data_IF_650041194019
#
_entry.id   IF_650041194019
#
_cell.length_a   1.000
_cell.length_b   1.000
_cell.length_c   1.000
_cell.angle_alpha   90.00
_cell.angle_beta   90.00
_cell.angle_gamma   90.00
#
_symmetry.space_group_name_H-M   'P 1'
#
loop_
_entity.id
_entity.type
_entity.pdbx_description
1 polymer ?
#
# COMPACT_ATOMS: atom_id res chain seq x y z
N UNK A 1 -29.03 -18.77 1.63
CA UNK A 1 -27.74 -18.58 1.12
C UNK A 1 -27.06 -19.40 1.75
N UNK A 2 -26.89 -20.59 1.41
CA UNK A 2 -25.81 -21.99 1.81
C UNK A 2 -24.45 -21.68 1.98
N UNK A 3 -24.08 -23.06 2.57
CA UNK A 3 -22.64 -22.91 3.73
C UNK A 3 -21.50 -23.40 1.99
N UNK A 4 -22.26 -24.04 1.07
CA UNK A 4 -21.34 -24.28 -0.10
C UNK A 4 -20.54 -23.12 -0.96
N UNK A 5 -20.95 -21.81 -0.63
CA UNK A 5 -19.88 -20.89 -1.64
C UNK A 5 -18.71 -20.53 -0.40
N UNK A 6 -18.33 -20.83 0.53
CA UNK A 6 -17.25 -20.66 1.17
C UNK A 6 -16.09 -21.72 1.38
N UNK A 7 -16.45 -22.79 0.77
CA UNK A 7 -15.61 -24.06 0.10
C UNK A 7 -14.82 -23.47 -0.74
N UNK A 8 -15.21 -23.12 -1.96
CA UNK A 8 -14.97 -22.71 -3.40
C UNK A 8 -13.56 -21.63 -3.42
N UNK A 9 -13.53 -20.37 -2.21
CA UNK A 9 -12.69 -19.57 -2.50
C UNK A 9 -11.21 -20.41 -1.72
N UNK A 10 -11.42 -21.61 -0.98
CA UNK A 10 -10.17 -22.05 -0.17
C UNK A 10 -8.97 -23.07 -1.50
N UNK A 11 -10.06 -23.56 -2.23
CA UNK A 11 -9.18 -24.23 -3.37
C UNK A 11 -8.44 -23.37 -3.64
N UNK A 12 -9.00 -22.43 -4.45
CA UNK A 12 -8.01 -21.28 -5.32
C UNK A 12 -7.02 -20.79 -4.85
N UNK A 13 -6.22 -20.80 -3.76
CA UNK A 13 -5.34 -20.01 -3.63
C UNK A 13 -4.10 -21.06 -3.18
N UNK A 14 -4.52 -22.10 -3.12
CA UNK A 14 -3.57 -23.41 -3.05
C UNK A 14 -3.57 -24.24 -4.52
N UNK A 15 -4.05 -24.19 -5.32
CA UNK A 15 -3.41 -24.25 -6.42
C UNK A 15 -2.52 -23.73 -7.41
N UNK A 16 -2.36 -22.54 -6.92
CA UNK A 16 -0.68 -21.52 -7.08
C UNK A 16 0.30 -21.44 -7.08
N UNK A 17 0.69 -22.34 -6.30
CA UNK A 17 2.03 -22.67 -5.21
C UNK A 17 2.89 -23.72 -5.83
N UNK A 18 2.39 -24.88 -6.80
CA UNK A 18 2.92 -26.00 -6.79
C UNK A 18 3.19 -26.03 -8.60
N UNK A 19 3.27 -25.08 -9.41
CA UNK A 19 3.81 -25.13 -10.80
C UNK A 19 5.18 -24.88 -10.71
N UNK A 20 6.34 -25.79 -10.58
CA UNK A 20 7.50 -25.66 -10.65
C UNK A 20 7.76 -25.23 -11.68
N UNK A 21 9.24 -24.41 -12.07
CA UNK A 21 9.65 -23.97 -13.20
C UNK A 21 11.49 -24.93 -12.51
N UNK A 22 11.23 -25.78 -13.41
CA UNK A 22 12.84 -26.08 -13.26
C UNK A 22 13.99 -25.59 -14.33
N UNK A 23 14.43 -24.85 -13.69
CA UNK A 23 16.09 -24.03 -14.95
C UNK A 23 16.91 -25.23 -14.71
N UNK A 24 17.08 -25.13 -16.54
CA UNK A 24 18.49 -26.39 -16.13
C UNK A 24 19.11 -25.21 -17.21
N UNK A 25 20.61 -24.86 -16.17
CA UNK A 25 21.24 -24.10 -16.93
C UNK A 25 22.24 -24.70 -18.26
N UNK A 26 22.47 -23.72 -18.65
CA UNK A 26 23.25 -24.31 -20.20
C UNK A 26 25.26 -24.54 -20.00
N UNK A 27 25.06 -25.76 -20.30
CA UNK A 27 27.13 -25.26 -19.89
C UNK A 27 27.49 -24.68 -21.20
N UNK A 28 28.72 -23.69 -20.65
CA UNK A 28 28.91 -22.80 -21.20
C UNK A 28 30.76 -23.46 -21.40
N UNK A 29 31.00 -23.89 -23.03
CA UNK A 29 32.52 -24.38 -22.91
C UNK A 29 33.90 -23.10 -22.93
N UNK A 30 34.55 -23.96 -21.81
CA UNK A 30 35.35 -23.15 -21.54
C UNK A 30 36.70 -22.87 -22.61
N UNK A 31 36.45 -21.98 -23.39
CA UNK A 31 37.70 -21.76 -24.42
C UNK A 31 38.55 -20.28 -23.80
N UNK A 32 39.54 -20.97 -23.00
CA UNK A 32 40.41 -19.93 -22.44
C UNK A 32 41.21 -18.86 -23.80
N UNK A 33 40.69 -17.64 -23.75
CA UNK A 33 41.69 -16.61 -24.91
C UNK A 33 43.09 -16.48 -23.86
N UNK A 34 43.90 -16.72 -24.61
CA UNK A 34 45.33 -16.27 -24.45
C UNK A 34 45.29 -14.53 -24.44
N UNK A 35 45.09 -13.86 -23.53
CA UNK A 35 44.86 -12.36 -23.08
C UNK A 35 46.08 -11.73 -23.11
N UNK A 36 47.23 -11.07 -23.45
CA UNK A 36 48.24 -10.58 -23.85
C UNK A 36 47.57 -9.30 -22.45
N UNK A 37 48.96 -9.38 -21.33
CA UNK A 37 48.63 -8.59 -20.31
C UNK A 37 48.07 -6.89 -20.61
N UNK A 38 47.06 -5.83 -19.93
CA UNK A 38 46.74 -4.92 -20.41
C UNK A 38 48.27 -4.23 -19.93
N UNK A 39 48.86 -3.07 -21.13
CA UNK A 39 49.44 -2.03 -20.39
C UNK A 39 48.72 -1.14 -19.73
N UNK A 40 49.26 -1.11 -18.08
CA UNK A 40 49.15 -0.82 -17.34
C UNK A 40 48.75 1.09 -17.66
N UNK A 41 47.63 1.69 -17.71
CA UNK A 41 47.66 2.87 -17.91
C UNK A 41 48.32 3.51 -16.45
N UNK A 42 49.26 4.09 -16.35
CA UNK A 42 49.72 4.70 -14.89
C UNK A 42 48.87 5.91 -14.32
N UNK A 43 47.99 6.71 -15.19
CA UNK A 43 47.09 7.90 -15.50
C UNK A 43 46.59 8.24 -13.67
N UNK A 44 46.48 8.33 -13.22
CA UNK A 44 46.22 8.96 -11.58
C UNK A 44 44.32 9.16 -12.00
N UNK A 45 43.92 8.25 -11.36
CA UNK A 45 42.17 8.06 -11.49
C UNK A 45 41.86 9.71 -11.02
N UNK A 46 41.20 10.38 -12.10
CA UNK A 46 40.24 11.32 -12.09
C UNK A 46 39.54 11.39 -10.72
N UNK A 47 39.70 12.59 -9.91
CA UNK A 47 38.67 12.47 -8.85
C UNK A 47 37.28 12.29 -9.40
N UNK A 48 36.19 11.23 -8.85
CA UNK A 48 35.09 11.67 -9.26
C UNK A 48 34.27 12.18 -7.80
N UNK A 49 34.19 13.94 -8.38
CA UNK A 49 33.45 14.76 -7.75
C UNK A 49 31.88 14.81 -7.38
N UNK A 50 31.16 13.96 -8.85
CA UNK A 50 29.80 14.23 -8.42
C UNK A 50 28.98 13.28 -7.45
N UNK A 51 29.31 12.59 -6.58
CA UNK A 51 28.72 11.89 -5.94
C UNK A 51 28.43 12.33 -4.30
N UNK A 52 29.64 13.39 -3.90
CA UNK A 52 28.98 14.89 -2.91
C UNK A 52 28.18 15.37 -2.95
N UNK A 53 27.77 16.26 -4.33
CA UNK A 53 27.17 17.34 -4.35
C UNK A 53 25.79 16.97 -4.38
N UNK A 54 25.61 15.98 -5.15
CA UNK A 54 23.91 14.89 -4.91
C UNK A 54 23.53 14.85 -3.45
N UNK A 55 24.60 14.04 -2.55
CA UNK A 55 24.21 13.40 -1.73
C UNK A 55 23.87 14.38 -0.42
N UNK A 56 24.49 15.95 -0.73
CA UNK A 56 24.32 17.31 -0.09
C UNK A 56 22.60 18.08 0.00
N UNK A 57 22.84 17.83 -1.84
CA UNK A 57 21.51 18.31 -1.94
C UNK A 57 20.10 17.33 -1.47
N UNK A 58 20.29 16.07 -1.76
CA UNK A 58 19.67 15.30 -0.76
C UNK A 58 19.03 15.63 0.53
N UNK A 59 20.32 15.76 1.24
CA UNK A 59 19.94 15.99 2.29
C UNK A 59 19.88 17.52 2.65
N UNK A 60 20.26 18.77 2.12
CA UNK A 60 19.42 19.76 1.65
C UNK A 60 18.14 19.82 1.57
N UNK A 61 17.16 19.12 0.78
CA UNK A 61 15.86 18.96 0.87
C UNK A 61 15.34 18.40 1.87
N UNK A 62 15.62 17.04 2.38
CA UNK A 62 15.36 16.56 4.20
C UNK A 62 15.00 17.52 4.84
N UNK A 63 16.20 18.35 4.38
CA UNK A 63 16.06 19.22 6.02
C UNK A 63 14.96 20.65 5.84
N UNK A 64 14.99 20.59 5.07
CA UNK A 64 13.64 22.12 4.82
C UNK A 64 12.99 22.39 5.58
N UNK A 65 12.62 23.26 5.74
CA UNK A 65 11.79 23.99 6.94
C UNK A 65 10.25 23.99 6.51
N UNK A 66 9.23 24.03 6.95
CA UNK A 66 7.85 23.97 6.72
C UNK A 66 7.43 24.98 5.43
N UNK A 67 7.88 26.00 6.24
CA UNK A 67 7.78 27.36 5.75
C UNK A 67 8.88 27.32 3.87
N UNK A 68 9.82 27.15 3.92
CA UNK A 68 10.75 26.63 2.77
C UNK A 68 10.20 25.53 1.78
N UNK A 69 9.65 24.53 2.40
CA UNK A 69 8.82 23.17 2.12
C UNK A 69 8.05 23.92 0.86
N UNK A 70 6.60 24.72 1.31
CA UNK A 70 6.03 24.81 0.44
C UNK A 70 6.03 25.62 -0.57
N UNK A 71 7.06 26.52 -0.42
CA UNK A 71 7.53 27.64 -1.70
C UNK A 71 8.50 26.49 -2.64
N UNK A 72 8.95 26.27 -1.78
CA UNK A 72 10.32 25.27 -2.96
C UNK A 72 9.21 24.16 -3.58
N UNK A 73 8.33 23.67 -3.05
CA UNK A 73 7.37 22.09 -3.97
C UNK A 73 6.52 23.39 -4.69
N UNK A 74 6.50 24.12 -4.82
CA UNK A 74 5.34 25.24 -5.30
C UNK A 74 6.21 26.01 -6.95
N UNK A 75 7.58 26.21 -6.44
CA UNK A 75 8.29 26.51 -7.26
C UNK A 75 8.72 25.57 -8.76
N UNK A 76 8.80 24.01 -7.97
CA UNK A 76 9.62 23.06 -8.45
C UNK A 76 8.30 22.58 -9.88
N UNK A 77 6.63 22.44 -8.79
CA UNK A 77 5.46 22.45 -9.81
C UNK A 77 5.10 23.83 -10.79
N UNK A 78 5.61 25.12 -10.52
CA UNK A 78 5.47 25.67 -11.55
C UNK A 78 6.67 25.49 -12.59
N UNK A 79 7.62 25.07 -12.51
CA UNK A 79 8.64 24.58 -13.50
C UNK A 79 7.88 23.54 -13.95
N UNK A 80 7.43 22.49 -13.96
CA UNK A 80 6.71 21.78 -14.44
C UNK A 80 5.41 22.04 -15.77
N UNK A 81 5.13 22.91 -14.86
CA UNK A 81 3.54 23.61 -15.97
C UNK A 81 4.38 24.19 -17.27
N UNK A 82 5.15 24.98 -17.08
CA UNK A 82 5.89 25.82 -17.68
C UNK A 82 6.98 25.68 -18.52
N UNK A 83 7.80 24.32 -18.96
CA UNK A 83 8.17 23.99 -19.85
C UNK A 83 9.12 25.03 -20.75
N UNK A 84 8.20 25.70 -21.31
CA UNK A 84 8.83 26.59 -22.43
C UNK A 84 9.81 27.56 -21.84
N UNK A 85 10.23 27.68 -20.56
CA UNK A 85 11.01 28.39 -19.96
C UNK A 85 12.38 27.84 -19.83
N UNK A 86 12.32 26.49 -19.39
CA UNK A 86 13.44 25.92 -19.63
C UNK A 86 14.04 24.36 -19.78
N UNK A 87 15.11 24.14 -20.04
CA UNK A 87 15.01 22.57 -20.75
C UNK A 87 15.16 21.77 -18.98
N UNK A 88 14.09 20.86 -18.86
CA UNK A 88 13.82 20.39 -17.49
C UNK A 88 14.83 19.03 -17.67
N UNK A 89 15.38 18.87 -16.62
CA UNK A 89 16.20 17.60 -16.38
C UNK A 89 15.00 16.65 -15.72
N UNK A 90 15.48 15.38 -15.91
CA UNK A 90 14.71 14.31 -14.65
C UNK A 90 14.91 14.60 -13.08
N UNK A 91 16.04 14.94 -13.00
CA UNK A 91 15.84 15.64 -11.19
C UNK A 91 14.99 16.24 -10.49
N UNK A 92 14.26 17.08 -11.73
CA UNK A 92 12.91 17.51 -10.63
C UNK A 92 12.07 16.74 -10.07
N UNK A 93 11.96 15.39 -11.22
CA UNK A 93 10.59 14.96 -10.84
C UNK A 93 11.52 13.79 -9.40
N UNK A 94 12.42 13.50 -9.49
CA UNK A 94 13.11 13.28 -8.09
C UNK A 94 12.98 14.23 -7.05
N UNK A 95 13.71 15.41 -6.89
CA UNK A 95 13.10 16.27 -5.76
C UNK A 95 11.73 16.81 -5.52
N UNK A 96 11.18 16.87 -6.35
CA UNK A 96 9.44 17.07 -6.50
C UNK A 96 8.97 15.51 -5.16
N UNK A 97 9.63 14.11 -5.61
CA UNK A 97 9.38 12.87 -4.79
C UNK A 97 9.82 13.12 -3.59
N UNK A 98 10.94 13.49 -3.18
CA UNK A 98 11.26 13.50 -1.73
C UNK A 98 10.83 14.70 -1.09
N UNK A 99 9.95 15.35 -1.63
CA UNK A 99 9.52 16.83 -0.93
C UNK A 99 8.29 16.63 -0.59
N UNK A 100 7.13 15.68 -1.07
CA UNK A 100 6.02 15.30 -1.38
C UNK A 100 6.43 14.12 -0.61
N UNK A 101 7.26 13.52 -0.11
CA UNK A 101 7.75 12.02 1.06
C UNK A 101 7.80 12.80 2.20
N UNK A 102 8.52 13.98 2.11
CA UNK A 102 9.17 14.51 3.28
C UNK A 102 8.48 14.31 4.52
N UNK A 103 8.96 14.28 5.73
CA UNK A 103 8.51 13.90 6.97
C UNK A 103 8.21 15.33 7.62
N UNK A 104 9.14 15.96 7.02
CA UNK A 104 8.64 17.64 7.22
C UNK A 104 7.78 18.44 6.77
N UNK A 105 7.21 17.64 5.76
CA UNK A 105 5.98 17.83 4.86
C UNK A 105 4.68 17.75 5.29
N UNK A 106 3.62 18.73 6.46
CA UNK A 106 2.34 18.42 7.13
C UNK A 106 1.28 17.87 6.50
N UNK A 107 1.58 18.35 4.71
CA UNK A 107 0.26 17.59 3.94
C UNK A 107 1.63 16.63 2.86
N UNK A 108 1.74 15.35 3.80
CA UNK A 108 2.71 14.48 3.24
C UNK A 108 1.90 13.43 1.76
N UNK A 109 2.11 13.56 0.38
CA UNK A 109 1.54 13.22 -0.13
C UNK A 109 2.23 11.87 -1.31
N UNK A 110 2.02 10.66 -0.38
CA UNK A 110 2.86 9.49 -0.58
C UNK A 110 2.63 9.10 -2.50
N UNK A 111 1.28 9.21 -2.54
CA UNK A 111 1.10 8.86 -4.06
C UNK A 111 1.55 10.03 -4.89
N UNK A 112 1.50 11.12 -5.11
CA UNK A 112 2.28 12.22 -5.82
C UNK A 112 3.68 11.96 -5.86
N UNK A 113 4.52 11.89 -4.43
CA UNK A 113 5.74 11.11 -4.25
C UNK A 113 5.94 10.07 -5.49
N UNK A 114 5.13 8.60 -5.48
CA UNK A 114 5.09 7.71 -6.28
C UNK A 114 5.51 7.77 -7.89
N UNK A 115 4.13 8.75 -8.27
CA UNK A 115 3.94 8.80 -9.14
C UNK A 115 5.24 9.70 -10.06
N UNK A 116 5.74 11.07 -9.23
CA UNK A 116 7.29 11.40 -9.86
C UNK A 116 8.44 10.89 -9.93
N UNK A 117 8.53 9.76 -8.83
CA UNK A 117 9.70 9.15 -8.66
C UNK A 117 9.03 8.19 -10.10
N UNK A 118 8.20 7.42 -10.52
CA UNK A 118 7.80 7.01 -11.15
C UNK A 118 8.56 7.53 -12.56
N UNK A 119 7.96 8.76 -12.87
CA UNK A 119 8.30 9.84 -14.04
C UNK A 119 9.46 9.97 -13.98
N UNK A 120 10.84 10.02 -12.62
CA UNK A 120 12.34 9.51 -12.68
C UNK A 120 12.79 8.99 -13.70
N UNK A 121 12.20 7.60 -13.32
CA UNK A 121 12.28 6.52 -13.74
C UNK A 121 12.15 6.37 -15.17
N UNK A 122 11.21 7.02 -15.36
CA UNK A 122 10.80 6.41 -17.15
C UNK A 122 11.95 7.69 -17.77
N UNK A 123 12.50 8.76 -17.09
CA UNK A 123 12.98 9.55 -18.49
C UNK A 123 14.73 9.52 -18.53
N UNK A 124 14.71 9.42 -17.19
CA UNK A 124 16.29 9.33 -16.66
C UNK A 124 17.12 7.95 -17.45
N UNK A 125 18.27 8.44 -17.59
CA UNK A 125 19.35 7.85 -18.20
C UNK A 125 19.70 6.29 -17.33
N UNK A 126 19.44 4.83 -17.91
CA UNK A 126 19.12 4.00 -17.07
C UNK A 126 21.46 4.01 -15.41
N UNK A 127 22.02 4.72 -16.51
CA UNK A 127 23.61 5.41 -15.77
C UNK A 127 23.16 5.97 -14.45
N UNK A 128 22.33 7.14 -14.67
CA UNK A 128 21.43 7.44 -13.80
C UNK A 128 20.81 7.12 -12.99
N UNK A 129 20.37 6.40 -13.01
CA UNK A 129 19.34 5.73 -11.65
C UNK A 129 20.38 4.85 -10.64
N UNK A 130 20.37 5.12 -9.84
CA UNK A 130 21.65 4.40 -8.68
C UNK A 130 20.31 3.47 -7.85
N UNK A 131 21.24 3.03 -7.04
CA UNK A 131 20.32 2.23 -5.71
C UNK A 131 19.42 2.64 -4.65
N UNK A 132 19.40 4.30 -4.62
CA UNK A 132 19.06 4.91 -3.80
C UNK A 132 17.52 5.27 -4.38
N UNK A 133 16.98 5.73 -5.64
CA UNK A 133 16.65 6.06 -6.16
C UNK A 133 15.26 4.87 -6.60
N UNK A 134 16.13 3.42 -6.30
CA UNK A 134 15.46 2.13 -6.60
C UNK A 134 14.39 1.70 -5.29
N UNK A 135 15.50 2.24 -4.13
CA UNK A 135 14.67 1.93 -2.92
C UNK A 135 13.75 2.77 -2.45
N UNK A 136 13.97 4.30 -3.03
CA UNK A 136 13.04 5.18 -2.32
C UNK A 136 11.53 4.82 -3.25
N UNK A 137 11.18 4.04 -4.32
CA UNK A 137 10.34 3.81 -5.40
C UNK A 137 9.78 2.17 -4.52
N UNK A 138 10.47 1.23 -4.13
CA UNK A 138 10.17 0.23 -3.50
C UNK A 138 9.63 0.94 -2.11
N UNK A 139 10.06 1.92 -1.61
CA UNK A 139 9.08 2.17 -0.08
C UNK A 139 7.99 3.05 -0.51
N UNK A 140 7.87 4.15 -1.03
CA UNK A 140 6.51 4.91 -1.72
C UNK A 140 5.33 4.12 -2.26
N UNK A 141 6.28 2.33 -2.56
CA UNK A 141 5.09 1.65 -3.36
C UNK A 141 4.60 0.99 -2.07
N UNK A 142 5.49 0.71 -1.15
CA UNK A 142 5.24 -0.24 0.10
C UNK A 142 4.24 0.76 0.71
N UNK A 143 4.29 1.93 1.14
CA UNK A 143 3.34 2.68 1.49
C UNK A 143 1.80 2.98 1.57
N UNK A 144 2.36 3.07 -0.01
CA UNK A 144 0.64 3.19 -0.38
C UNK A 144 0.43 1.92 -0.78
N UNK A 145 0.70 0.15 -0.59
CA UNK A 145 -0.01 -0.56 -0.49
C UNK A 145 -0.44 -0.93 0.68
N UNK A 146 0.40 -0.18 1.69
CA UNK A 146 0.04 -0.31 3.19
C UNK A 146 -1.23 0.64 3.48
N UNK A 147 -1.09 1.75 2.87
CA UNK A 147 -2.50 2.61 2.79
C UNK A 147 -3.88 2.45 2.73
N UNK A 148 -3.59 1.68 1.27
CA UNK A 148 -5.03 0.79 0.50
C UNK A 148 -4.89 -0.48 1.31
N UNK A 149 -4.29 -1.09 2.14
CA UNK A 149 -4.99 -2.16 2.93
C UNK A 149 -5.33 -1.58 4.43
N UNK A 150 -4.85 -0.08 4.47
CA UNK A 150 -5.33 0.23 6.25
C UNK A 150 -6.96 0.38 5.95
N UNK A 151 -6.92 0.86 4.94
CA UNK A 151 -8.11 1.79 4.35
C UNK A 151 -9.30 0.57 3.95
N UNK A 152 -8.84 -0.34 3.37
CA UNK A 152 -9.97 -1.32 3.21
C UNK A 152 -10.20 -2.35 4.45
N UNK A 153 -9.60 -2.57 5.32
CA UNK A 153 -9.42 -2.79 6.88
C UNK A 153 -10.16 -2.13 7.37
N UNK A 154 -10.00 -0.54 7.13
CA UNK A 154 -11.09 0.12 8.03
C UNK A 154 -12.87 -0.02 7.60
N UNK A 155 -12.66 0.21 6.51
CA UNK A 155 -13.84 0.04 5.68
C UNK A 155 -14.43 -1.26 5.90
N UNK A 156 -14.22 -2.61 5.98
CA UNK A 156 -14.51 -3.82 6.32
C UNK A 156 -14.93 -3.31 7.94
N UNK A 157 -13.90 -2.87 8.94
CA UNK A 157 -14.30 -2.79 9.85
C UNK A 157 -15.99 -1.61 10.65
N UNK A 158 -15.84 -1.11 9.97
CA UNK A 158 -16.97 -0.44 9.69
C UNK A 158 -18.27 -0.83 9.70
N UNK A 159 -17.88 -1.69 8.08
CA UNK A 159 -19.37 -3.30 8.01
C UNK A 159 -19.84 -3.98 9.16
N UNK A 160 -18.45 -4.49 9.57
CA UNK A 160 -19.12 -5.69 10.44
C UNK A 160 -19.62 -4.74 12.00
N UNK A 161 -18.88 -3.26 12.19
CA UNK A 161 -20.00 -3.10 13.24
C UNK A 161 -21.35 -2.61 13.29
N UNK A 162 -21.51 -2.30 11.89
CA UNK A 162 -23.14 -2.00 11.63
C UNK A 162 -23.74 -3.32 11.25
N UNK A 163 -23.40 -4.22 10.86
CA UNK A 163 -23.69 -5.69 10.87
C UNK A 163 -24.13 -6.26 12.71
N UNK A 164 -23.11 -6.09 13.63
CA UNK A 164 -23.17 -6.03 14.58
C UNK A 164 -24.26 -5.84 15.46
N UNK A 165 -24.31 -4.23 14.81
CA UNK A 165 -25.30 -3.63 15.78
C UNK A 165 -26.86 -4.41 15.43
N UNK A 166 -26.80 -4.40 14.01
CA UNK A 166 -28.18 -4.81 13.58
C UNK A 166 -28.66 -6.61 14.35
N UNK A 167 -27.60 -7.21 14.05
CA UNK A 167 -27.40 -8.51 14.82
C UNK A 167 -28.21 -8.50 16.52
N UNK A 168 -27.47 -7.38 17.03
CA UNK A 168 -27.90 -7.35 18.54
C UNK A 168 -29.21 -6.68 18.65
N UNK A 169 -29.34 -5.85 17.85
CA UNK A 169 -30.80 -5.22 17.82
C UNK A 169 -32.14 -6.46 17.31
N UNK A 170 -31.41 -7.78 16.53
CA UNK A 170 -32.50 -8.09 16.10
C UNK A 170 -32.88 -9.40 17.18
N UNK A 171 -32.01 -9.63 17.95
CA UNK A 171 -31.73 -10.59 19.45
C UNK A 171 -32.16 -10.08 20.32
N UNK A 172 -32.16 -8.37 20.45
CA UNK A 172 -32.84 -8.30 21.85
C UNK A 172 -34.71 -7.77 21.61
N UNK A 173 -34.96 -7.86 19.82
CA UNK A 173 -36.29 -8.28 19.57
C UNK A 173 -36.82 -9.85 19.63
N UNK A 174 -36.18 -10.28 19.18
CA UNK A 174 -36.54 -11.47 19.32
C UNK A 174 -36.68 -12.40 20.87
N UNK A 175 -35.44 -11.88 22.18
CA UNK A 175 -36.19 -12.06 23.12
C UNK A 175 -36.77 -11.57 24.20
N UNK A 176 -37.57 -10.08 23.52
CA UNK A 176 -38.88 -9.36 23.94
C UNK A 176 -39.84 -10.59 23.52
N UNK A 177 -40.19 -10.69 22.09
CA UNK A 177 -40.80 -11.89 21.51
C UNK A 177 -41.51 -13.20 22.22
N UNK A 178 -39.95 -13.68 22.65
CA UNK A 178 -39.99 -14.68 23.19
C UNK A 178 -40.50 -14.49 24.62
N UNK A 179 -40.13 -13.36 25.35
CA UNK A 179 -41.08 -12.85 27.05
C UNK A 179 -42.20 -12.85 26.61
N UNK A 180 -42.95 -12.04 25.48
CA UNK A 180 -44.38 -12.26 25.26
C UNK A 180 -44.76 -13.70 25.43
N UNK A 181 -44.44 -14.40 23.82
CA UNK A 181 -45.17 -15.43 23.83
C UNK A 181 -45.23 -16.11 25.22
N UNK A 182 -44.00 -16.68 26.24
CA UNK A 182 -44.35 -17.33 27.17
C UNK A 182 -45.50 -16.52 28.11
N UNK A 183 -45.44 -15.19 28.77
CA UNK A 183 -46.66 -14.88 28.99
C UNK A 183 -48.07 -15.10 28.23
N UNK A 184 -48.37 -15.05 27.10
CA UNK A 184 -49.27 -15.46 26.43
C UNK A 184 -49.62 -17.26 27.01
N UNK A 185 -48.62 -18.15 26.79
CA UNK A 185 -48.87 -19.38 26.97
C UNK A 185 -48.96 -19.55 28.80
N UNK A 186 -48.68 -19.18 29.57
CA UNK A 186 -48.65 -18.87 30.82
C UNK A 186 -50.31 -18.15 30.85
N UNK A 187 -50.64 -17.21 30.51
CA UNK A 187 -52.21 -17.42 30.64
C UNK A 187 -53.16 -18.04 29.83
N UNK A 188 -52.81 -18.90 28.67
CA UNK A 188 -53.42 -20.00 28.43
C UNK A 188 -53.72 -20.50 29.05
N UNK A 189 -52.68 -21.60 30.25
CA UNK A 189 -52.54 -22.59 30.86
C UNK A 189 -53.01 -22.63 31.98
N UNK A 190 -53.23 -20.82 32.36
CA UNK A 190 -53.92 -21.05 33.50
C UNK A 190 -55.69 -20.60 33.11
N UNK A 191 -56.29 -20.29 32.12
CA UNK A 191 -57.75 -20.42 31.61
C UNK A 191 -58.36 -22.02 31.49
N UNK A 192 -57.13 -22.83 30.76
CA UNK A 192 -57.58 -24.06 30.73
C UNK A 192 -57.66 -24.27 32.20
N UNK A 193 -56.95 -24.36 33.32
CA UNK A 193 -57.38 -24.64 34.46
C UNK A 193 -58.63 -24.23 34.80
N UNK A 194 -58.94 -23.06 34.90
CA UNK A 194 -60.32 -22.35 35.05
C UNK A 194 -61.15 -23.18 34.40
N UNK A 195 -60.80 -23.58 33.28
CA UNK A 195 -62.29 -24.09 32.56
C UNK A 195 -62.41 -25.66 33.08
N UNK A 196 -61.09 -26.45 32.79
CA UNK A 196 -61.73 -27.56 33.75
C UNK A 196 -62.03 -27.42 34.88
N UNK A 197 -61.73 -27.10 35.77
CA UNK A 197 -62.29 -26.77 37.05
C UNK A 197 -64.41 -26.15 37.19
N UNK A 198 -64.43 -25.52 36.09
CA UNK A 198 -65.74 -25.42 35.82
C UNK A 198 -66.14 -26.84 35.38
N UNK A 199 -66.12 -27.53 34.66
CA UNK A 199 -66.55 -28.67 34.08
C UNK A 199 -66.50 -29.64 34.98
N UNK A 200 -66.11 -30.01 35.76
CA UNK A 200 -66.16 -30.95 36.78
C UNK A 200 -67.06 -30.56 38.15
N UNK A 201 -67.68 -28.91 38.13
CA UNK A 201 -68.71 -28.73 38.94
C UNK A 201 -69.83 -28.77 38.45
#
# INVERSE_FOLDING_TARGET
MTAEFKKLRFMFIVGLLLSGCSFSAPQVPHHSPHVDPPVIDTSPPLPCPEKDERHETLKALLHLKKDALKSELLNLEYQLSHPEKRVLGPELYFHLALLYSSPNNPLADYGNALNQIKRYMQFAAKDQITDIEQYILKLLTRIESQRYKRKTCNNQKQVLLKENQALKTKLKNAADETRRLKKAIQALEQLDIRLEKKRTH
#
